data_IF_539989026891
#
_entry.id   IF_539989026891
#
_cell.length_a   1.000
_cell.length_b   1.000
_cell.length_c   1.000
_cell.angle_alpha   90.00
_cell.angle_beta   90.00
_cell.angle_gamma   90.00
#
_symmetry.space_group_name_H-M   'P 1'
#
loop_
_entity.id
_entity.type
_entity.pdbx_description
1 polymer ?
#
# COMPACT_ATOMS: atom_id res chain seq x y z
N UNK A 1 -16.30 5.09 6.41
CA UNK A 1 -15.93 6.42 7.11
C UNK A 1 -16.62 7.52 7.02
N UNK A 2 -18.01 7.34 5.99
CA UNK A 2 -18.89 8.17 5.96
C UNK A 2 -19.84 8.41 7.51
N UNK A 3 -20.40 7.33 8.14
CA UNK A 3 -20.80 7.92 9.60
C UNK A 3 -19.67 8.50 10.09
N UNK A 4 -18.63 8.43 10.13
CA UNK A 4 -17.55 9.53 10.80
C UNK A 4 -17.32 11.37 9.98
N UNK A 5 -18.17 11.29 9.28
CA UNK A 5 -18.29 12.65 8.15
C UNK A 5 -18.26 14.12 9.47
N UNK A 6 -19.28 13.88 9.51
CA UNK A 6 -19.38 15.57 11.17
C UNK A 6 -18.01 15.49 11.68
N UNK A 7 -17.57 14.47 11.89
CA UNK A 7 -16.31 14.53 13.23
C UNK A 7 -15.18 14.70 12.52
N UNK A 8 -14.68 14.10 11.19
CA UNK A 8 -13.68 13.86 10.59
C UNK A 8 -13.67 15.10 9.26
N UNK A 9 -14.39 15.47 8.83
CA UNK A 9 -14.61 16.78 7.80
C UNK A 9 -13.83 17.82 8.38
N UNK A 10 -13.91 19.01 8.92
CA UNK A 10 -13.12 19.19 9.44
C UNK A 10 -11.35 19.17 9.65
N UNK A 11 -11.15 18.08 9.73
CA UNK A 11 -9.98 17.57 10.36
C UNK A 11 -8.60 17.15 8.98
N UNK A 12 -7.51 18.05 8.89
CA UNK A 12 -6.60 17.63 8.32
C UNK A 12 -6.36 15.69 7.95
N UNK A 13 -5.82 14.82 6.97
CA UNK A 13 -6.08 13.89 6.76
C UNK A 13 -4.82 13.15 8.08
N UNK A 14 -3.73 14.17 7.63
CA UNK A 14 -2.71 13.56 8.87
C UNK A 14 -3.36 13.19 10.30
N UNK A 15 -4.58 14.26 10.62
CA UNK A 15 -4.51 13.78 11.93
C UNK A 15 -6.00 12.69 12.11
N UNK A 16 -6.11 11.74 10.91
CA UNK A 16 -7.05 10.94 10.48
C UNK A 16 -6.55 9.14 11.04
N UNK A 17 -7.10 8.98 12.32
CA UNK A 17 -6.71 7.49 12.34
C UNK A 17 -7.44 6.52 11.42
N UNK A 18 -6.51 6.13 10.72
CA UNK A 18 -7.19 4.63 9.87
C UNK A 18 -6.44 3.06 9.86
N UNK A 19 -6.92 2.60 9.57
CA UNK A 19 -6.39 1.24 9.93
C UNK A 19 -5.59 1.44 8.03
N UNK A 20 -4.44 0.02 8.12
CA UNK A 20 -4.14 -0.33 6.78
C UNK A 20 -3.69 -1.16 6.42
N UNK A 21 -3.09 -1.65 5.41
CA UNK A 21 -2.38 -3.27 4.94
C UNK A 21 -1.37 -2.64 4.55
N UNK A 22 -0.33 -3.73 5.12
CA UNK A 22 0.76 -3.99 4.48
C UNK A 22 1.23 -4.93 3.70
N UNK A 23 1.97 -4.99 2.42
CA UNK A 23 1.99 -5.69 1.41
C UNK A 23 0.38 -6.66 0.79
N UNK A 24 -0.82 -5.33 0.58
CA UNK A 24 -2.25 -5.42 0.94
C UNK A 24 -2.48 -6.30 -0.24
N UNK A 25 -1.77 -7.09 -1.39
CA UNK A 25 -2.15 -7.88 -2.34
C UNK A 25 -1.51 -9.06 -2.08
N UNK A 26 -0.83 -9.33 -0.79
CA UNK A 26 -0.61 -10.83 -0.74
C UNK A 26 -1.30 -11.54 0.08
N UNK A 27 -2.59 -11.44 -0.89
CA UNK A 27 -3.90 -12.37 0.57
C UNK A 27 -4.14 -13.80 -0.13
N UNK A 28 -3.04 -14.14 -1.45
CA UNK A 28 -2.48 -15.15 -1.71
C UNK A 28 -1.51 -15.55 -2.41
N UNK A 29 -0.54 -16.84 -3.05
CA UNK A 29 0.50 -16.84 -3.41
C UNK A 29 -0.10 -17.33 -5.00
N UNK A 30 0.30 -16.49 -5.85
CA UNK A 30 0.02 -16.77 -7.39
C UNK A 30 1.42 -17.36 -8.35
N UNK A 31 2.32 -17.73 -7.47
CA UNK A 31 3.33 -18.25 -8.15
C UNK A 31 3.42 -17.85 -9.87
N UNK A 32 3.64 -16.70 -10.55
CA UNK A 32 3.84 -16.11 -11.13
C UNK A 32 5.44 -16.00 -11.93
N UNK A 33 5.85 -16.26 -11.01
CA UNK A 33 7.72 -16.82 -10.98
C UNK A 33 8.25 -17.45 -10.51
N UNK A 34 9.28 -18.08 -10.37
CA UNK A 34 9.89 -19.05 -10.16
C UNK A 34 10.89 -18.55 -9.12
N UNK A 35 10.46 -19.17 -7.77
CA UNK A 35 10.91 -18.65 -6.52
C UNK A 35 10.55 -19.47 -5.23
N UNK A 36 11.52 -19.53 -3.84
CA UNK A 36 11.53 -19.66 -2.90
C UNK A 36 10.52 -19.24 -1.94
N UNK A 37 9.78 -18.31 -1.99
CA UNK A 37 8.91 -17.64 -1.18
C UNK A 37 7.82 -18.34 -1.20
N UNK A 38 7.09 -18.84 -0.16
CA UNK A 38 6.24 -19.66 0.46
C UNK A 38 5.15 -18.76 1.73
N UNK A 39 4.28 -19.23 2.03
CA UNK A 39 3.14 -18.80 2.86
C UNK A 39 3.72 -18.54 3.92
N UNK A 40 4.99 -18.80 4.64
CA UNK A 40 4.94 -19.03 6.28
C UNK A 40 6.16 -17.69 5.84
N UNK A 41 6.50 -17.00 4.89
CA UNK A 41 7.80 -16.03 4.56
C UNK A 41 7.32 -14.75 3.53
N UNK A 42 6.11 -14.48 2.65
CA UNK A 42 5.57 -14.23 1.96
C UNK A 42 4.32 -13.85 1.80
N UNK A 43 3.34 -14.56 2.52
CA UNK A 43 1.97 -14.17 2.35
C UNK A 43 1.81 -13.40 3.53
N UNK A 44 1.29 -12.16 3.88
CA UNK A 44 1.38 -10.74 4.61
C UNK A 44 -0.59 -10.73 4.89
N UNK A 45 -1.21 -11.38 3.98
CA UNK A 45 -2.44 -10.90 4.05
C UNK A 45 -3.46 -12.22 4.24
N UNK A 46 -4.72 -12.42 4.74
CA UNK A 46 -5.56 -13.44 4.43
C UNK A 46 -6.66 -12.86 3.50
N UNK A 47 -6.72 -11.75 3.43
CA UNK A 47 -8.67 -11.28 2.36
C UNK A 47 -8.02 -10.43 1.51
N UNK A 48 -8.82 -10.71 0.62
CA UNK A 48 -8.51 -10.20 -0.54
C UNK A 48 -8.59 -8.41 -0.39
N UNK A 49 -7.97 -8.10 -1.29
CA UNK A 49 -8.02 -6.10 -1.22
C UNK A 49 -9.54 -5.57 -0.89
N UNK A 50 -10.41 -6.20 -1.67
CA UNK A 50 -11.90 -5.96 -1.40
C UNK A 50 -12.52 -5.79 -0.17
N UNK A 51 -12.17 -6.83 0.84
CA UNK A 51 -12.57 -7.45 1.87
C UNK A 51 -11.58 -6.71 2.63
N UNK A 52 -10.54 -6.33 2.36
CA UNK A 52 -9.55 -5.72 3.52
C UNK A 52 -10.41 -4.32 3.78
N UNK A 53 -10.85 -3.62 2.05
CA UNK A 53 -11.71 -2.82 2.69
C UNK A 53 -12.78 -2.59 3.12
N UNK A 54 -13.74 -3.94 3.09
CA UNK A 54 -14.82 -4.20 4.04
C UNK A 54 -14.75 -4.10 5.30
N UNK A 55 -13.49 -4.82 5.73
CA UNK A 55 -13.47 -4.88 7.22
C UNK A 55 -12.62 -2.97 7.73
N UNK A 56 -12.18 -2.32 6.56
CA UNK A 56 -12.39 -0.96 7.28
C UNK A 56 -10.86 -0.23 7.27
N UNK A 57 -9.91 -1.35 6.22
CA UNK A 57 -8.47 -0.79 5.57
C UNK A 57 -9.11 0.70 4.34
N UNK A 58 -8.40 1.22 4.88
CA UNK A 58 -8.04 2.98 4.31
C UNK A 58 -6.76 3.17 3.73
N UNK A 59 -5.53 2.38 3.61
CA UNK A 59 -4.28 2.60 3.08
C UNK A 59 -3.71 1.58 2.71
N UNK A 60 -3.54 0.92 1.58
CA UNK A 60 -3.17 -0.12 0.90
C UNK A 60 -2.04 0.10 0.53
N UNK A 61 -1.33 -0.85 1.00
CA UNK A 61 0.18 -0.75 0.19
C UNK A 61 0.58 -1.91 -0.61
N UNK A 62 0.64 -1.49 -2.28
CA UNK A 62 0.35 -2.48 -3.12
C UNK A 62 2.07 -2.12 -4.04
N UNK A 63 2.70 -2.86 -3.33
CA UNK A 63 4.31 -3.92 -4.26
C UNK A 63 3.93 -4.37 -5.34
N UNK A 64 3.94 -3.68 -6.38
CA UNK A 64 3.65 -4.27 -7.90
C UNK A 64 4.81 -3.91 -8.51
N UNK A 65 5.02 -5.52 -9.58
CA UNK A 65 5.46 -5.66 -10.88
C UNK A 65 5.82 -6.06 -11.43
N UNK A 66 6.20 -5.72 -13.27
CA UNK A 66 5.91 -6.96 -14.49
C UNK A 66 6.59 -8.32 -13.91
N UNK A 67 5.80 -9.41 -14.43
CA UNK A 67 6.33 -10.66 -14.75
C UNK A 67 6.67 -10.89 -16.22
N UNK A 68 8.00 -10.94 -16.49
CA UNK A 68 7.47 -10.94 -18.23
C UNK A 68 8.20 -12.86 -18.68
N UNK A 69 7.61 -12.55 -19.65
CA UNK A 69 7.60 -14.04 -20.29
C UNK A 69 7.50 -13.97 -21.62
N UNK A 70 8.20 -14.80 -22.57
CA UNK A 70 7.62 -14.72 -24.14
C UNK A 70 7.50 -13.69 -24.86
N UNK A 71 8.11 -12.14 -24.19
CA UNK A 71 8.28 -11.02 -24.95
C UNK A 71 7.01 -10.14 -24.67
N UNK A 72 6.40 -10.84 -23.82
CA UNK A 72 4.93 -10.12 -22.73
C UNK A 72 5.79 -9.67 -21.34
N UNK A 73 4.44 -8.99 -20.58
CA UNK A 73 4.86 -9.02 -19.29
C UNK A 73 3.71 -8.59 -18.84
N UNK A 74 3.06 -9.58 -17.28
CA UNK A 74 1.43 -8.92 -16.80
C UNK A 74 1.97 -8.31 -14.98
N UNK A 75 0.82 -7.69 -14.82
CA UNK A 75 1.26 -6.86 -13.46
C UNK A 75 0.73 -7.57 -12.33
N UNK A 76 1.52 -7.58 -10.95
CA UNK A 76 1.38 -8.75 -10.35
C UNK A 76 1.84 -7.65 -8.81
N UNK A 77 1.11 -7.52 -7.97
CA UNK A 77 1.32 -7.33 -6.71
C UNK A 77 2.77 -8.75 -6.20
N UNK A 78 3.81 -7.90 -5.77
CA UNK A 78 4.38 -8.99 -4.91
C UNK A 78 4.97 -8.67 -3.84
N UNK A 79 5.42 -9.59 -2.81
CA UNK A 79 6.02 -9.47 -1.64
C UNK A 79 7.85 -10.51 -2.00
N UNK A 80 8.90 -9.34 -2.36
CA UNK A 80 10.33 -10.15 -2.07
C UNK A 80 11.00 -9.59 -1.25
N UNK A 81 12.38 -9.86 -1.08
CA UNK A 81 13.26 -9.54 0.02
C UNK A 81 14.02 -8.08 -0.64
N UNK A 82 13.78 -8.09 -2.13
CA UNK A 82 15.10 -6.77 -2.56
C UNK A 82 14.44 -7.18 -3.84
N UNK A 83 13.72 -6.13 -4.52
CA UNK A 83 13.19 -6.31 -6.21
C UNK A 83 14.52 -5.80 -7.02
N UNK A 84 15.13 -5.74 -7.05
CA UNK A 84 16.16 -5.04 -7.36
C UNK A 84 17.68 -6.36 -7.59
N UNK A 85 17.68 -7.15 -6.54
CA UNK A 85 18.60 -8.48 -6.54
C UNK A 85 18.13 -9.69 -7.44
N UNK A 86 19.57 -10.41 -7.83
CA UNK A 86 19.62 -11.10 -9.16
C UNK A 86 19.63 -12.56 -8.28
N UNK A 87 18.62 -13.39 -8.36
CA UNK A 87 17.38 -13.01 -8.41
C UNK A 87 16.82 -12.44 -6.97
N UNK A 88 15.77 -12.40 -7.36
CA UNK A 88 14.85 -11.30 -6.07
C UNK A 88 13.92 -12.73 -5.80
N UNK A 89 13.76 -13.06 -3.81
CA UNK A 89 13.21 -13.91 -3.44
C UNK A 89 12.16 -13.51 -2.34
N UNK A 90 10.74 -14.33 -2.94
CA UNK A 90 9.63 -14.18 -2.68
C UNK A 90 8.54 -15.19 -3.46
N UNK A 91 7.50 -14.06 -3.88
CA UNK A 91 6.26 -14.65 -4.27
C UNK A 91 5.07 -13.69 -5.06
N UNK A 92 4.65 -13.94 -5.99
CA UNK A 92 3.50 -12.59 -6.84
C UNK A 92 1.87 -12.84 -6.09
N UNK A 93 1.43 -12.19 -5.70
CA UNK A 93 -0.07 -11.73 -4.60
C UNK A 93 -1.61 -11.82 -5.99
N UNK A 94 -2.31 -11.13 -5.96
CA UNK A 94 -3.21 -10.85 -6.67
C UNK A 94 -2.80 -10.12 -8.20
N UNK A 95 -3.44 -10.29 -9.25
CA UNK A 95 -3.15 -9.52 -10.32
C UNK A 95 -3.51 -7.63 -10.72
N UNK A 96 -2.79 -7.00 -10.61
CA UNK A 96 -3.17 -5.41 -10.60
C UNK A 96 -4.96 -5.34 -11.29
N UNK A 97 -4.69 -6.37 -12.05
CA UNK A 97 -6.43 -6.25 -12.60
C UNK A 97 -7.81 -6.80 -11.49
N UNK A 98 -7.16 -7.59 -10.53
CA UNK A 98 -8.13 -8.21 -9.52
C UNK A 98 -7.90 -6.85 -8.77
N UNK A 99 -6.97 -6.57 -7.95
CA UNK A 99 -7.15 -5.09 -7.43
C UNK A 99 -7.75 -4.12 -7.63
N UNK A 100 -7.44 -3.92 -8.89
CA UNK A 100 -8.53 -2.82 -9.48
C UNK A 100 -9.73 -3.07 -9.36
N UNK A 101 -10.70 -4.13 -10.00
CA UNK A 101 -11.56 -4.66 -9.86
C UNK A 101 -11.88 -4.69 -8.12
N UNK A 102 -12.02 -5.45 -7.48
CA UNK A 102 -11.53 -4.99 -5.84
C UNK A 102 -12.04 -3.77 -4.99
N UNK A 103 -11.16 -2.76 -6.04
CA UNK A 103 -11.17 -1.47 -5.24
C UNK A 103 -12.67 -0.37 -5.96
N UNK A 104 -12.67 -0.76 -7.16
CA UNK A 104 -14.02 -0.78 -8.19
C UNK A 104 -15.62 -1.20 -7.73
N UNK A 105 -15.36 -2.41 -7.59
CA UNK A 105 -15.84 -3.07 -6.50
C UNK A 105 -16.69 -2.44 -5.01
N UNK A 106 -15.84 -2.16 -4.17
CA UNK A 106 -16.06 -1.70 -3.50
C UNK A 106 -16.44 0.15 -3.26
N UNK A 107 -16.05 0.86 -3.98
CA UNK A 107 -16.07 2.15 -4.38
C UNK A 107 -17.46 2.59 -4.79
N UNK A 108 -18.06 1.48 -5.30
CA UNK A 108 -19.57 1.22 -6.13
C UNK A 108 -20.57 1.12 -4.77
N UNK A 109 -19.99 0.26 -3.77
CA UNK A 109 -20.89 -0.36 -3.01
C UNK A 109 -21.21 0.58 -1.51
N UNK A 110 -19.32 1.30 -1.32
CA UNK A 110 -19.58 2.42 -0.26
C UNK A 110 -19.24 3.53 -0.46
N UNK A 111 -19.94 4.48 -1.60
CA UNK A 111 -19.83 6.03 -1.41
C UNK A 111 -19.20 6.76 -0.06
N UNK A 112 -18.65 7.70 -0.43
CA UNK A 112 -17.68 8.77 0.22
C UNK A 112 -17.00 7.94 1.39
N UNK A 113 -16.20 6.76 0.89
CA UNK A 113 -14.83 6.78 1.20
C UNK A 113 -13.43 7.21 0.86
N UNK A 114 -12.26 7.53 2.22
CA UNK A 114 -11.63 8.28 1.24
C UNK A 114 -10.44 6.38 0.98
N UNK A 115 -10.00 6.36 0.26
CA UNK A 115 -8.83 5.10 -0.12
C UNK A 115 -7.19 5.78 -0.21
N UNK A 116 -6.39 5.44 0.00
CA UNK A 116 -5.14 5.39 -0.19
C UNK A 116 -4.82 4.20 -0.79
N UNK A 117 -3.86 4.41 -1.77
CA UNK A 117 -3.29 3.02 -3.17
C UNK A 117 -1.92 3.83 -2.97
N UNK A 118 -1.02 3.34 -2.16
CA UNK A 118 0.71 3.44 -2.30
C UNK A 118 0.63 2.34 -3.22
N UNK A 119 1.28 2.91 -3.97
CA UNK A 119 2.03 1.64 -4.92
C UNK A 119 3.86 1.80 -5.31
N UNK A 120 4.48 0.72 -4.65
CA UNK A 120 5.64 0.83 -4.70
C UNK A 120 6.28 0.02 -5.84
N UNK A 121 8.12 -0.83 -5.88
CA UNK A 121 8.89 -1.26 -6.70
C UNK A 121 8.35 -0.81 -8.10
N UNK A 122 7.77 -0.91 -8.67
CA UNK A 122 7.21 -0.47 -10.30
C UNK A 122 8.64 -0.54 -11.19
N UNK A 123 8.53 -2.13 -10.81
CA UNK A 123 9.99 -2.84 -11.75
C UNK A 123 9.52 -4.42 -12.25
N UNK A 124 10.38 -4.79 -13.26
CA UNK A 124 9.85 -6.23 -13.75
C UNK A 124 10.96 -7.32 -13.22
N UNK A 125 10.40 -8.08 -13.39
CA UNK A 125 11.43 -9.77 -13.33
C UNK A 125 11.02 -10.84 -14.57
N UNK A 126 11.93 -11.52 -14.70
CA UNK A 126 11.46 -12.92 -15.51
C UNK A 126 10.83 -13.89 -14.59
N UNK A 127 9.91 -14.47 -15.73
CA UNK A 127 9.49 -15.62 -15.05
C UNK A 127 10.36 -16.80 -14.34
N UNK A 128 11.27 -16.70 -15.12
CA UNK A 128 12.81 -17.62 -14.49
C UNK A 128 13.65 -16.20 -14.22
N UNK A 129 13.96 -15.76 -12.72
CA UNK A 129 13.98 -14.68 -12.55
C UNK A 129 15.68 -14.55 -12.98
N UNK A 130 16.46 -13.54 -13.25
CA UNK A 130 17.45 -13.52 -13.54
C UNK A 130 17.32 -11.88 -12.57
N UNK A 131 18.22 -11.06 -13.59
CA UNK A 131 18.54 -9.32 -13.31
C UNK A 131 17.15 -8.62 -13.33
N UNK A 132 16.67 -7.89 -12.91
CA UNK A 132 15.14 -7.05 -12.68
C UNK A 132 15.18 -6.59 -14.27
N UNK A 133 14.25 -5.79 -14.49
CA UNK A 133 13.71 -5.19 -16.01
C UNK A 133 13.35 -3.94 -15.53
N UNK A 134 14.37 -3.01 -15.09
CA UNK A 134 13.48 -1.36 -15.16
C UNK A 134 12.06 -1.35 -16.01
N UNK A 135 11.28 -1.03 -15.85
CA UNK A 135 10.05 -0.46 -16.52
C UNK A 135 10.77 0.51 -17.78
N UNK A 136 9.98 0.62 -18.86
CA UNK A 136 9.87 1.80 -19.50
C UNK A 136 8.93 2.41 -19.66
N UNK A 137 9.00 3.53 -20.56
CA UNK A 137 7.93 4.60 -20.61
C UNK A 137 6.95 3.92 -21.15
N UNK A 138 6.88 2.60 -21.87
CA UNK A 138 5.87 1.72 -22.28
C UNK A 138 5.04 1.29 -21.41
N UNK A 139 5.66 0.34 -20.66
CA UNK A 139 5.39 -0.33 -19.23
C UNK A 139 4.96 0.80 -18.52
N UNK A 140 5.34 2.06 -18.37
CA UNK A 140 4.82 3.15 -17.20
C UNK A 140 3.84 3.45 -17.67
N UNK A 141 3.47 3.81 -19.46
CA UNK A 141 2.37 3.83 -19.59
C UNK A 141 0.91 2.64 -19.39
N UNK A 142 1.68 1.78 -19.75
CA UNK A 142 0.41 0.23 -19.40
C UNK A 142 -0.13 0.51 -17.98
N UNK A 143 0.71 0.70 -17.46
CA UNK A 143 0.22 0.80 -15.74
C UNK A 143 -0.21 2.08 -15.58
N UNK A 144 -0.03 2.90 -15.99
CA UNK A 144 -1.27 4.40 -15.61
C UNK A 144 -2.51 3.91 -16.20
N UNK A 145 -2.36 3.32 -17.39
CA UNK A 145 -3.76 3.16 -18.48
C UNK A 145 -4.42 2.06 -17.66
N UNK A 146 -4.03 1.00 -16.89
CA UNK A 146 -4.77 0.47 -15.38
C UNK A 146 -5.38 1.17 -14.87
N UNK A 147 -4.27 1.67 -13.92
CA UNK A 147 -4.89 2.89 -13.26
C UNK A 147 -6.30 3.71 -13.39
N UNK A 148 -6.01 4.55 -14.68
CA UNK A 148 -6.88 5.19 -15.51
C UNK A 148 -8.40 4.61 -15.13
N UNK A 149 -8.87 2.94 -14.81
CA UNK A 149 -10.07 2.55 -14.79
C UNK A 149 -10.52 2.37 -12.74
N UNK A 150 -9.57 3.24 -12.25
CA UNK A 150 -10.13 2.87 -11.13
C UNK A 150 -11.01 3.94 -10.67
N UNK A 151 -12.41 3.87 -9.95
CA UNK A 151 -13.25 4.19 -9.70
C UNK A 151 -13.30 5.74 -8.57
N UNK A 152 -13.60 6.63 -8.93
CA UNK A 152 -13.54 7.95 -7.92
C UNK A 152 -11.86 8.26 -7.84
N UNK A 153 -11.29 8.21 -8.66
CA UNK A 153 -10.17 8.57 -8.40
C UNK A 153 -9.52 10.28 -8.14
N UNK A 154 -9.09 10.94 -7.43
CA UNK A 154 -8.69 11.82 -6.73
C UNK A 154 -8.26 12.78 -7.80
N UNK A 155 -8.76 13.61 -8.31
CA UNK A 155 -8.40 14.33 -9.46
C UNK A 155 -9.05 15.88 -8.75
N UNK A 156 -7.49 16.60 -9.47
CA UNK A 156 -8.10 18.34 -8.84
C UNK A 156 -8.21 18.68 -7.62
N UNK A 157 -7.05 18.48 -6.58
CA UNK A 157 -7.23 18.43 -5.61
C UNK A 157 -6.21 19.94 -5.27
N UNK A 158 -6.50 20.52 -3.93
CA UNK A 158 -5.87 22.02 -3.52
C UNK A 158 -4.22 21.73 -3.96
N UNK A 159 -3.76 22.49 -4.42
CA UNK A 159 -2.19 22.65 -4.69
C UNK A 159 -1.86 23.42 -3.24
N UNK A 160 -1.75 22.05 -2.24
CA UNK A 160 -1.17 21.87 -1.30
C UNK A 160 -0.87 20.86 -0.65
N UNK A 161 0.51 20.68 -0.03
CA UNK A 161 0.48 19.24 0.69
C UNK A 161 -0.45 18.34 0.88
N UNK A 162 -0.63 17.17 0.61
CA UNK A 162 -2.39 16.58 0.50
C UNK A 162 -2.16 16.07 1.99
N UNK A 163 -0.65 15.76 2.66
CA UNK A 163 -1.46 15.46 4.42
C UNK A 163 -1.92 16.69 5.18
N UNK A 164 -2.20 17.85 4.73
CA UNK A 164 -2.59 18.82 5.27
C UNK A 164 -4.21 19.08 4.92
N UNK A 165 -4.87 18.35 4.09
CA UNK A 165 -6.21 18.56 3.37
C UNK A 165 -6.87 18.19 3.87
N UNK A 166 -8.08 18.78 4.10
CA UNK A 166 -9.09 18.44 5.22
C UNK A 166 -9.85 16.69 4.77
N UNK A 167 -9.90 16.22 5.56
CA UNK A 167 -11.04 14.96 5.19
C UNK A 167 -12.10 15.11 3.83
N UNK A 168 -12.67 16.12 4.62
CA UNK A 168 -13.71 16.49 4.02
C UNK A 168 -13.99 16.87 2.54
N UNK A 169 -12.68 16.97 2.01
CA UNK A 169 -12.46 17.06 0.77
C UNK A 169 -12.32 16.12 -0.22
N UNK A 170 -11.93 15.59 0.65
CA UNK A 170 -11.54 13.80 -0.37
C UNK A 170 -12.95 13.39 -0.39
N UNK A 171 -13.56 13.28 0.87
CA UNK A 171 -15.25 12.91 0.96
C UNK A 171 -16.04 13.07 0.14
N UNK A 172 -16.10 14.47 -0.39
CA UNK A 172 -16.96 15.40 -0.95
C UNK A 172 -16.40 15.26 -2.78
N UNK A 173 -15.36 14.64 -3.32
CA UNK A 173 -14.54 14.62 -4.35
C UNK A 173 -15.70 13.76 -5.01
N UNK A 174 -15.88 13.79 -6.76
CA UNK A 174 -16.85 12.39 -7.21
C UNK A 174 -17.94 12.50 -7.27
N UNK A 175 -18.57 13.68 -6.62
CA UNK A 175 -20.08 13.78 -6.19
C UNK A 175 -20.63 13.55 -4.32
N UNK A 176 -19.60 13.65 -3.98
CA UNK A 176 -19.60 12.99 -2.67
C UNK A 176 -19.38 11.38 -2.49
N UNK A 177 -18.82 10.57 -3.61
CA UNK A 177 -18.74 9.47 -3.65
C UNK A 177 -17.78 9.14 -3.35
N UNK A 178 -16.98 9.81 -2.72
CA UNK A 178 -15.55 10.11 -2.36
C UNK A 178 -14.12 10.12 -3.19
N UNK A 179 -13.41 9.38 -2.36
CA UNK A 179 -11.81 9.51 -3.40
C UNK A 179 -10.72 8.73 -3.29
N UNK A 180 -10.32 8.12 -4.18
CA UNK A 180 -9.41 7.15 -3.87
C UNK A 180 -7.91 7.96 -4.68
N UNK A 181 -6.97 8.21 -3.65
CA UNK A 181 -5.76 8.47 -4.03
C UNK A 181 -4.72 7.44 -4.65
N UNK A 182 -4.26 7.73 -5.50
CA UNK A 182 -3.38 6.90 -6.22
C UNK A 182 -1.44 7.55 -5.96
N UNK A 183 -0.98 6.96 -4.85
CA UNK A 183 0.29 7.43 -4.62
C UNK A 183 1.79 6.95 -5.46
N UNK A 184 2.28 7.09 -6.28
CA UNK A 184 3.54 6.37 -6.81
C UNK A 184 4.70 6.33 -6.13
N UNK A 185 5.36 5.35 -5.76
CA UNK A 185 7.02 5.46 -5.37
C UNK A 185 7.57 4.83 -6.25
N UNK A 186 8.68 5.97 -7.08
CA UNK A 186 9.43 6.39 -8.03
C UNK A 186 10.61 5.70 -8.25
N UNK A 187 11.10 5.23 -6.90
CA UNK A 187 12.43 4.94 -6.90
C UNK A 187 13.48 4.21 -7.74
N UNK A 188 12.74 2.95 -8.58
CA UNK A 188 13.11 2.31 -9.14
C UNK A 188 13.11 3.26 -10.85
N UNK A 189 12.15 4.28 -11.31
CA UNK A 189 11.88 4.65 -12.47
C UNK A 189 12.24 6.54 -12.42
N UNK A 190 13.31 6.46 -11.43
CA UNK A 190 13.60 8.09 -12.04
C UNK A 190 14.25 8.73 -12.63
N UNK A 191 14.17 7.80 -13.98
CA UNK A 191 14.98 8.24 -15.38
C UNK A 191 14.16 8.07 -16.13
N UNK A 192 13.17 8.41 -16.20
CA UNK A 192 11.89 8.15 -16.72
C UNK A 192 11.49 9.96 -16.72
N UNK A 193 11.01 9.99 -17.74
CA UNK A 193 10.54 11.80 -17.59
C UNK A 193 9.24 11.83 -17.57
N UNK A 194 8.54 10.93 -17.22
CA UNK A 194 6.55 11.20 -16.49
C UNK A 194 6.92 9.94 -15.45
N UNK A 195 6.59 10.69 -14.08
CA UNK A 195 6.94 9.83 -12.93
C UNK A 195 5.46 10.00 -12.31
N UNK A 196 4.57 10.38 -13.04
CA UNK A 196 3.19 10.48 -12.79
C UNK A 196 2.56 11.05 -13.61
N UNK A 197 0.80 11.17 -13.08
CA UNK A 197 -0.25 11.77 -14.54
C UNK A 197 -1.54 12.54 -12.98
N UNK A 198 -0.89 13.71 -12.79
CA UNK A 198 -1.81 14.60 -11.70
C UNK A 198 -3.02 14.92 -12.34
N UNK A 199 -3.23 15.16 -13.79
CA UNK A 199 -4.44 14.92 -14.61
C UNK A 199 -5.83 13.99 -14.17
N UNK A 200 -4.87 12.84 -14.22
CA UNK A 200 -5.52 11.72 -14.15
C UNK A 200 -5.76 10.80 -13.02
N UNK A 201 -5.20 11.86 -11.94
CA UNK A 201 -5.63 11.82 -10.42
C UNK A 201 -4.57 10.64 -9.83
N UNK A 202 -3.48 10.80 -10.50
CA UNK A 202 -2.21 9.30 -10.09
C UNK A 202 -0.88 10.30 -10.03
N UNK A 203 -0.37 10.50 -8.34
CA UNK A 203 0.76 11.56 -8.17
C UNK A 203 1.72 10.32 -7.52
N UNK A 204 3.13 11.08 -7.52
CA UNK A 204 4.05 11.15 -6.85
C UNK A 204 4.19 10.82 -5.04
N UNK A 205 4.68 9.92 -4.60
CA UNK A 205 4.55 9.86 -3.19
C UNK A 205 5.00 10.94 -2.54
N UNK A 206 5.53 11.92 -3.16
CA UNK A 206 6.24 13.51 -2.26
C UNK A 206 5.10 14.27 -1.82
N UNK A 207 4.00 14.14 -2.60
CA UNK A 207 3.12 15.08 -2.49
C UNK A 207 1.96 14.77 -0.94
N UNK A 208 2.28 13.57 -0.05
CA UNK A 208 2.19 13.40 0.98
C UNK A 208 3.12 12.91 1.55
N UNK A 209 3.77 14.03 3.04
CA UNK A 209 4.50 13.59 3.51
C UNK A 209 3.70 12.47 4.89
N UNK A 210 4.71 11.53 5.06
CA UNK A 210 4.25 10.50 5.96
C UNK A 210 5.91 9.52 6.29
N UNK A 211 5.46 9.49 7.82
CA UNK A 211 6.79 8.53 8.19
C UNK A 211 6.05 7.18 8.85
N UNK A 212 6.82 6.12 7.81
CA UNK A 212 6.82 4.44 7.70
C UNK A 212 7.33 4.14 8.74
N UNK A 213 7.04 3.55 9.97
CA UNK A 213 7.36 3.23 11.09
C UNK A 213 7.82 1.64 11.37
N UNK A 214 8.74 1.13 10.62
CA UNK A 214 8.97 -0.23 10.89
C UNK A 214 9.21 -0.73 12.08
N UNK A 215 8.36 -1.66 12.78
CA UNK A 215 9.08 -2.18 14.33
C UNK A 215 10.81 -2.70 14.10
N UNK A 216 10.85 -4.04 12.88
CA UNK A 216 11.87 -5.01 12.98
C UNK A 216 12.04 -5.55 14.22
N UNK A 217 10.87 -6.21 15.08
CA UNK A 217 10.74 -6.79 15.87
C UNK A 217 10.45 -8.57 15.61
N UNK A 218 11.00 -9.13 16.20
CA UNK A 218 10.23 -10.75 16.38
C UNK A 218 9.78 -11.13 17.07
N UNK A 219 8.94 -10.82 17.86
CA UNK A 219 7.34 -11.09 18.60
C UNK A 219 6.89 -9.88 18.70
N UNK A 220 5.58 -10.10 18.93
CA UNK A 220 4.10 -9.97 19.09
C UNK A 220 4.18 -8.86 20.50
N UNK A 221 4.54 -9.27 21.71
CA UNK A 221 5.21 -7.94 22.68
C UNK A 221 5.94 -7.30 22.33
N UNK A 222 7.11 -7.33 21.53
CA UNK A 222 7.83 -6.12 21.03
C UNK A 222 7.22 -5.21 20.32
N UNK A 223 6.71 -5.74 18.97
CA UNK A 223 6.08 -4.76 18.11
C UNK A 223 5.24 -4.22 18.83
N UNK A 224 4.05 -4.46 19.52
CA UNK A 224 3.33 -3.78 20.25
C UNK A 224 3.53 -2.53 21.01
N UNK A 225 4.73 -2.79 21.99
CA UNK A 225 5.63 -1.61 23.04
C UNK A 225 5.83 -0.73 21.75
N UNK A 226 6.50 -1.05 20.17
CA UNK A 226 7.56 -0.27 19.94
C UNK A 226 6.30 0.52 18.79
N UNK A 227 5.62 -0.03 18.38
CA UNK A 227 4.33 1.13 17.76
C UNK A 227 3.55 1.78 18.74
N UNK A 228 3.46 1.41 19.75
CA UNK A 228 2.74 2.35 21.28
C UNK A 228 3.52 3.26 21.80
N UNK A 229 4.84 3.33 21.61
CA UNK A 229 6.01 4.62 22.09
C UNK A 229 5.95 4.95 20.71
N UNK A 230 6.17 4.52 19.69
CA UNK A 230 5.89 6.00 18.13
C UNK A 230 4.91 6.34 18.30
N UNK A 231 3.45 6.30 19.01
CA UNK A 231 2.15 7.10 18.91
C UNK A 231 2.85 7.69 19.73
N UNK A 232 3.18 8.14 21.06
CA UNK A 232 3.38 8.99 22.06
C UNK A 232 4.76 9.48 21.52
N UNK A 233 5.32 9.67 20.60
CA UNK A 233 6.51 10.21 19.83
C UNK A 233 5.98 11.67 18.82
N UNK A 234 4.56 11.55 18.13
CA UNK A 234 4.19 11.93 17.56
C UNK A 234 3.69 13.56 17.84
N UNK A 235 4.04 14.25 17.33
CA UNK A 235 3.97 15.71 17.42
C UNK A 235 2.92 16.30 16.95
N UNK A 236 1.91 16.62 17.55
CA UNK A 236 0.24 17.68 17.13
C UNK A 236 0.73 19.01 17.41
N UNK A 237 0.32 20.12 16.44
CA UNK A 237 0.54 21.25 16.71
C UNK A 237 -0.54 21.80 18.20
N UNK A 238 0.77 21.87 19.13
CA UNK A 238 0.69 22.23 20.49
C UNK A 238 1.15 21.20 21.55
N UNK A 239 1.99 20.04 21.38
CA UNK A 239 2.40 19.34 21.79
C UNK A 239 4.46 19.58 21.95
N UNK A 240 4.98 19.47 23.06
CA UNK A 240 6.41 20.06 23.41
C UNK A 240 7.12 19.11 23.26
N UNK A 241 7.17 18.53 23.01
CA UNK A 241 8.14 17.12 24.01
C UNK A 241 8.28 16.09 22.08
N UNK A 242 7.76 15.67 20.81
CA UNK A 242 8.38 14.49 20.61
C UNK A 242 9.01 14.18 19.79
N UNK A 243 9.75 13.91 18.14
CA UNK A 243 10.65 13.52 17.70
C UNK A 243 10.07 13.32 16.32
N UNK A 244 9.14 12.89 15.93
CA UNK A 244 8.59 13.19 14.78
C UNK A 244 7.90 14.39 14.32
N UNK A 245 7.48 14.82 12.86
CA UNK A 245 7.06 15.99 12.49
C UNK A 245 5.81 15.96 12.26
N UNK A 246 4.54 17.05 11.92
CA UNK A 246 3.40 16.69 11.96
C UNK A 246 3.15 16.14 10.82
N UNK A 247 3.40 14.86 10.82
CA UNK A 247 3.11 14.28 9.18
C UNK A 247 1.76 12.76 9.19
N UNK A 248 1.65 12.46 8.71
CA UNK A 248 0.87 11.19 8.43
C UNK A 248 1.48 10.04 9.24
N UNK A 249 1.76 9.37 10.60
CA UNK A 249 2.18 8.21 10.94
C UNK A 249 1.81 6.81 10.53
N UNK A 250 2.73 5.74 10.01
CA UNK A 250 2.28 4.66 9.28
C UNK A 250 3.16 4.13 10.59
N UNK A 251 1.95 3.60 11.64
CA UNK A 251 1.85 2.33 12.50
C UNK A 251 2.17 0.56 12.04
N UNK A 252 3.39 -0.01 11.93
CA UNK A 252 3.36 -1.42 11.36
C UNK A 252 2.79 -2.29 12.32
N UNK A 253 1.97 -3.58 12.83
CA UNK A 253 1.45 -4.60 13.23
C UNK A 253 2.71 -5.37 12.76
N UNK A 254 3.58 -5.40 12.72
CA UNK A 254 4.10 -6.43 11.28
C UNK A 254 5.38 -7.13 12.19
N UNK A 255 5.26 -8.30 12.26
CA UNK A 255 6.43 -8.98 12.71
C UNK A 255 7.78 -9.67 11.84
N UNK A 256 8.74 -9.21 12.55
CA UNK A 256 10.11 -9.62 11.32
C UNK A 256 10.85 -10.99 12.03
N UNK A 257 10.31 -11.52 11.89
CA UNK A 257 10.91 -13.29 12.30
C UNK A 257 12.43 -13.59 11.30
N UNK A 258 12.97 -14.14 12.44
CA UNK A 258 13.93 -14.37 11.87
C UNK A 258 14.00 -15.39 10.38
N UNK A 259 15.02 -15.78 9.58
CA UNK A 259 15.19 -16.33 8.43
C UNK A 259 14.37 -18.14 9.26
N UNK A 260 15.16 -18.48 10.34
CA UNK A 260 14.75 -19.75 10.85
C UNK A 260 13.51 -19.90 11.55
N UNK A 261 13.10 -18.46 11.91
CA UNK A 261 12.31 -18.78 12.96
C UNK A 261 10.36 -19.07 11.77
N UNK A 262 10.99 -18.73 10.58
CA UNK A 262 9.90 -19.86 9.94
C UNK A 262 9.56 -20.81 9.69
N UNK A 263 10.54 -21.49 9.95
CA UNK A 263 10.27 -22.84 10.66
C UNK A 263 9.63 -23.21 11.79
N UNK A 264 8.82 -22.40 12.67
CA UNK A 264 8.04 -22.63 13.83
C UNK A 264 6.86 -22.22 13.45
N UNK A 265 6.91 -20.78 13.41
CA UNK A 265 5.87 -19.78 13.09
C UNK A 265 5.98 -19.13 11.67
N UNK A 266 4.63 -18.94 10.97
CA UNK A 266 4.82 -17.99 9.76
C UNK A 266 4.44 -17.00 10.18
N UNK A 267 4.26 -16.16 8.98
CA UNK A 267 3.93 -14.47 9.08
C UNK A 267 2.37 -14.57 9.20
N UNK A 268 1.93 -15.52 8.20
CA UNK A 268 0.31 -16.00 8.60
C UNK A 268 -0.15 -15.78 9.93
N UNK A 269 0.67 -16.97 10.84
CA UNK A 269 0.09 -16.96 12.03
C UNK A 269 0.79 -16.29 12.76
N UNK A 270 1.53 -15.04 12.76
CA UNK A 270 1.59 -14.20 13.81
C UNK A 270 0.42 -13.09 13.59
N UNK A 271 0.21 -12.65 12.04
CA UNK A 271 -0.65 -11.67 11.50
C UNK A 271 -2.33 -12.76 12.22
N UNK A 272 -2.33 -13.83 12.52
CA UNK A 272 -3.87 -14.31 13.17
C UNK A 272 -3.38 -14.16 14.63
N UNK A 273 -2.54 -14.21 14.68
CA UNK A 273 -2.67 -13.34 16.39
C UNK A 273 -2.56 -12.16 16.77
N UNK A 274 -2.25 -11.44 16.05
CA UNK A 274 -2.53 -9.78 16.07
C UNK A 274 -3.68 -9.56 15.93
N UNK A 275 -4.63 -10.19 14.66
CA UNK A 275 -5.87 -9.90 14.04
C UNK A 275 -6.33 -11.00 14.12
N UNK A 276 -7.30 -12.20 15.03
CA UNK A 276 -7.55 -13.04 14.35
C UNK A 276 -9.24 -13.35 13.65
N UNK A 277 -9.55 -11.68 13.32
CA UNK A 277 -10.42 -12.00 12.56
C UNK A 277 -10.54 -11.52 11.57
N UNK A 278 -9.21 -11.50 10.58
CA UNK A 278 -8.83 -11.03 9.67
C UNK A 278 -8.14 -11.82 8.77
N UNK A 279 -7.40 -13.22 9.58
CA UNK A 279 -7.29 -14.45 8.57
C UNK A 279 -7.96 -16.01 9.04
#
# INVERSE_FOLDING_TARGET
MSSLYETIKDRPIRHVVMPGAHDAGMSYLSTQFLSVGIKANTQTQGLSTYKQLRYGSRWLDLRVLTVHEGGGHTFWTAHVNDETNSPPVGNSGESLHNVIENINQFTAESPGEIIFLRFSYLIGINKVPTKPQYWTAEIMQQFFDELKTINNRCISLPEIEFFLIKAGIFMDQNDGKGCVLILLDQANNQYLDTLDSEPDGIYETRVMLYYDHWADEDTVKQVAANQTEGWNDVQRPGSSNGTSQDALYINQWSVTPDPLDFITTSLSQYANMMNPTLF
#
